data_IF_276869223944
#
_entry.id   IF_276869223944
#
_cell.length_a   1.000
_cell.length_b   1.000
_cell.length_c   1.000
_cell.angle_alpha   90.00
_cell.angle_beta   90.00
_cell.angle_gamma   90.00
#
_symmetry.space_group_name_H-M   'P 1'
#
loop_
_entity.id
_entity.type
_entity.pdbx_description
1 polymer ?
#
# COMPACT_ATOMS: atom_id res chain seq x y z
N UNK A 1 3.95 -22.50 -0.18
CA UNK A 1 2.83 -21.58 -0.50
C UNK A 1 2.60 -20.28 -0.57
N UNK A 2 2.86 -19.09 -1.76
CA UNK A 2 2.91 -17.89 -1.49
C UNK A 2 1.33 -17.31 -0.49
N UNK A 3 1.09 -16.74 -0.05
CA UNK A 3 0.53 -15.89 1.12
C UNK A 3 -0.29 -14.95 -0.02
N UNK A 4 -0.80 -15.23 -1.00
CA UNK A 4 -1.41 -14.76 -2.14
C UNK A 4 -2.99 -15.08 -2.65
N UNK A 5 -2.86 -16.30 -1.66
CA UNK A 5 -4.66 -17.04 -1.59
C UNK A 5 -4.91 -16.46 -0.48
N UNK A 6 -6.06 -15.69 -0.65
CA UNK A 6 -6.84 -15.77 0.60
C UNK A 6 -8.19 -16.23 0.36
N UNK A 7 -8.59 -16.67 1.61
CA UNK A 7 -9.67 -17.05 1.77
C UNK A 7 -11.11 -16.31 2.63
N UNK A 8 -12.08 -15.82 2.23
CA UNK A 8 -12.63 -15.25 3.47
C UNK A 8 -12.96 -15.63 4.73
N UNK A 9 -12.84 -15.22 5.73
CA UNK A 9 -13.18 -15.41 7.30
C UNK A 9 -14.98 -15.07 7.07
N UNK A 10 -15.37 -15.87 8.01
CA UNK A 10 -16.89 -15.77 8.35
C UNK A 10 -17.00 -15.60 9.85
N UNK A 11 -15.49 -15.59 10.68
CA UNK A 11 -15.42 -15.51 11.94
C UNK A 11 -14.48 -14.61 12.27
N UNK A 12 -14.64 -13.88 13.63
CA UNK A 12 -13.53 -13.40 14.27
C UNK A 12 -12.01 -13.83 14.13
N UNK A 13 -11.21 -12.64 13.90
CA UNK A 13 -9.38 -13.25 13.97
C UNK A 13 -9.00 -11.96 14.87
N UNK A 14 -8.19 -12.84 15.12
CA UNK A 14 -6.95 -11.85 16.18
C UNK A 14 -6.01 -11.03 14.88
N UNK A 15 -6.48 -10.14 15.17
CA UNK A 15 -5.28 -9.21 14.56
C UNK A 15 -4.01 -8.87 15.63
N UNK A 16 -2.85 -9.43 15.12
CA UNK A 16 -1.44 -9.16 16.40
C UNK A 16 -0.65 -8.38 15.25
N UNK A 17 0.68 -7.54 16.02
CA UNK A 17 1.70 -7.06 15.62
C UNK A 17 2.16 -7.50 14.06
N UNK A 18 1.91 -9.25 14.47
CA UNK A 18 2.56 -9.85 12.90
C UNK A 18 1.13 -9.90 11.88
N UNK A 19 0.45 -9.39 12.26
CA UNK A 19 -0.69 -9.76 10.88
C UNK A 19 -1.99 -10.35 11.84
N UNK A 20 -2.80 -11.05 10.70
CA UNK A 20 -3.84 -11.83 11.15
C UNK A 20 -3.61 -13.45 11.47
N UNK A 21 -3.89 -13.78 12.82
CA UNK A 21 -3.81 -14.80 13.41
C UNK A 21 -4.12 -15.73 11.52
N UNK A 22 -3.44 -17.35 11.63
CA UNK A 22 -3.79 -17.70 10.74
C UNK A 22 -3.62 -17.55 9.15
N UNK A 23 -3.07 -16.12 8.87
CA UNK A 23 -2.22 -15.87 7.82
C UNK A 23 -1.06 -15.84 7.52
N UNK A 24 -0.85 -16.83 6.26
CA UNK A 24 0.90 -16.27 5.93
C UNK A 24 1.59 -15.71 5.35
N UNK A 25 2.08 -14.86 6.02
CA UNK A 25 3.19 -13.41 5.30
C UNK A 25 3.87 -14.17 4.09
N UNK A 26 3.93 -13.94 3.25
CA UNK A 26 4.98 -14.90 2.04
C UNK A 26 6.61 -13.75 2.61
N UNK A 27 7.44 -14.42 2.69
CA UNK A 27 8.93 -13.98 3.01
C UNK A 27 8.89 -12.18 3.27
N UNK A 28 8.69 -12.63 4.69
CA UNK A 28 8.48 -11.32 5.95
C UNK A 28 9.78 -10.56 5.51
N UNK A 29 10.72 -11.00 5.06
CA UNK A 29 11.77 -9.82 4.46
C UNK A 29 11.10 -8.20 3.41
N UNK A 30 10.39 -8.74 2.67
CA UNK A 30 10.02 -8.36 0.97
C UNK A 30 8.32 -8.01 1.45
N UNK A 31 7.82 -9.20 1.80
CA UNK A 31 6.50 -8.86 1.62
C UNK A 31 5.80 -9.10 3.16
N UNK A 32 5.91 -8.48 4.47
CA UNK A 32 5.31 -8.61 5.73
C UNK A 32 6.03 -8.07 6.53
N UNK A 33 6.11 -8.27 7.67
CA UNK A 33 6.68 -7.43 9.01
C UNK A 33 5.52 -6.59 9.31
N UNK A 34 5.83 -5.31 10.88
CA UNK A 34 4.81 -5.13 11.32
C UNK A 34 4.35 -3.74 10.64
N UNK A 35 5.21 -3.44 9.74
CA UNK A 35 5.08 -2.53 9.08
C UNK A 35 4.24 -2.63 7.55
N UNK A 36 3.70 -4.13 7.39
CA UNK A 36 3.01 -4.49 6.45
C UNK A 36 2.07 -5.62 7.30
N UNK A 37 1.69 -5.60 8.43
CA UNK A 37 1.01 -6.62 9.00
C UNK A 37 -0.31 -6.63 8.45
N UNK A 38 -1.16 -6.12 7.82
CA UNK A 38 -2.26 -6.04 7.22
C UNK A 38 -2.33 -5.13 5.95
N UNK A 39 -2.75 -5.79 4.69
CA UNK A 39 -3.15 -5.20 3.25
C UNK A 39 -4.40 -5.09 3.15
N UNK A 40 -4.74 -3.76 3.08
CA UNK A 40 -6.46 -3.25 2.09
C UNK A 40 -6.08 -3.56 0.52
N UNK A 41 -6.80 -3.82 -0.27
CA UNK A 41 -7.64 -3.82 -1.05
C UNK A 41 -8.76 -3.06 -1.65
N UNK A 42 -8.88 -1.81 -1.91
CA UNK A 42 -10.63 -1.04 -2.09
C UNK A 42 -11.41 -2.58 -3.19
N UNK A 43 -12.69 -2.72 -2.45
CA UNK A 43 -13.14 -3.59 -3.65
C UNK A 43 -13.62 -2.98 -5.05
N UNK A 44 -13.88 -1.59 -5.04
CA UNK A 44 -14.58 -0.91 -6.29
C UNK A 44 -13.04 -1.26 -7.54
N UNK A 45 -11.98 -1.36 -6.91
CA UNK A 45 -10.75 -1.68 -7.53
C UNK A 45 -11.11 -2.65 -8.60
N UNK A 46 -11.46 -3.66 -8.15
CA UNK A 46 -11.74 -5.04 -9.16
C UNK A 46 -12.41 -4.54 -10.53
N UNK A 47 -13.61 -3.81 -9.97
CA UNK A 47 -14.26 -3.38 -11.72
C UNK A 47 -13.17 -2.97 -12.41
N UNK A 48 -12.23 -2.26 -12.00
CA UNK A 48 -11.59 -1.16 -13.16
C UNK A 48 -10.68 -2.20 -13.87
N UNK A 49 -10.13 -3.38 -12.84
CA UNK A 49 -9.58 -4.24 -13.12
C UNK A 49 -10.05 -5.00 -14.58
N UNK A 50 -11.40 -4.82 -14.15
CA UNK A 50 -12.31 -6.13 -15.67
C UNK A 50 -12.42 -5.08 -16.34
N UNK A 51 -12.67 -4.01 -16.16
CA UNK A 51 -12.96 -2.90 -17.45
C UNK A 51 -11.33 -2.75 -18.56
N UNK A 52 -10.25 -2.57 -17.67
CA UNK A 52 -9.24 -3.14 -18.30
C UNK A 52 -8.57 -4.45 -18.95
N UNK A 53 -9.18 -5.39 -18.48
CA UNK A 53 -8.99 -7.09 -18.92
C UNK A 53 -10.55 -8.24 -18.65
N UNK A 54 -11.39 -7.65 -19.74
CA UNK A 54 -12.82 -8.67 -19.45
C UNK A 54 -12.61 -9.92 -19.45
N UNK A 55 -11.68 -10.64 -20.01
CA UNK A 55 -11.55 -11.74 -19.57
C UNK A 55 -11.47 -12.22 -18.01
N UNK A 56 -10.92 -11.00 -16.86
CA UNK A 56 -11.71 -11.24 -15.64
C UNK A 56 -12.90 -10.83 -14.83
N UNK A 57 -13.87 -10.98 -15.79
CA UNK A 57 -15.24 -10.76 -15.32
C UNK A 57 -15.52 -12.39 -14.58
N UNK A 58 -16.08 -12.18 -13.38
CA UNK A 58 -15.87 -13.30 -12.70
C UNK A 58 -15.04 -13.81 -12.52
N UNK A 59 -14.08 -13.89 -12.42
CA UNK A 59 -12.37 -14.41 -11.88
C UNK A 59 -12.31 -14.07 -10.66
N UNK A 60 -12.09 -12.48 -10.89
CA UNK A 60 -11.57 -11.61 -9.59
C UNK A 60 -12.89 -10.62 -8.59
N UNK A 61 -12.64 -10.89 -7.34
CA UNK A 61 -12.89 -9.94 -6.77
C UNK A 61 -12.26 -10.08 -4.76
N UNK A 62 -12.94 -9.77 -3.76
CA UNK A 62 -11.83 -9.73 -2.50
C UNK A 62 -11.43 -10.92 -2.24
N UNK A 63 -9.73 -10.91 -1.48
CA UNK A 63 -8.86 -11.79 -1.47
C UNK A 63 -7.90 -11.91 -2.79
N UNK A 64 -8.47 -11.33 -3.99
CA UNK A 64 -7.60 -11.75 -4.91
C UNK A 64 -6.20 -11.67 -5.35
N UNK A 65 -5.50 -10.14 -4.90
CA UNK A 65 -4.66 -9.47 -5.12
C UNK A 65 -3.91 -9.41 -3.18
N UNK A 66 -4.54 -10.86 -2.64
CA UNK A 66 -3.44 -11.13 -1.70
C UNK A 66 -3.86 -10.36 -0.21
N UNK A 67 -5.08 -9.45 -0.12
CA UNK A 67 -5.40 -8.38 0.96
C UNK A 67 -6.18 -9.27 1.68
N UNK A 68 -5.86 -9.14 3.02
CA UNK A 68 -6.52 -9.18 4.37
C UNK A 68 -7.96 -8.60 4.46
N UNK A 69 -7.63 -7.60 4.23
CA UNK A 69 -8.82 -6.50 4.10
C UNK A 69 -9.70 -6.02 3.19
N UNK A 70 -10.75 -5.92 2.72
CA UNK A 70 -11.70 -5.27 1.31
C UNK A 70 -12.42 -4.23 1.77
N UNK A 71 -12.63 -3.29 1.56
CA UNK A 71 -13.40 -2.21 1.57
C UNK A 71 -13.71 -1.53 0.23
N UNK A 72 -15.56 -0.98 0.73
CA UNK A 72 -15.70 -0.02 -0.63
C UNK A 72 -16.12 1.14 -0.29
N UNK A 73 -16.13 1.79 -1.17
CA UNK A 73 -16.53 4.18 -1.39
C UNK A 73 -15.20 4.47 -0.56
N UNK A 74 -13.76 3.53 -0.55
CA UNK A 74 -12.80 4.54 -0.20
C UNK A 74 -11.52 3.95 -1.38
N UNK A 75 -10.71 5.04 -1.63
CA UNK A 75 -9.46 5.08 -2.27
C UNK A 75 -8.42 5.68 -1.92
N UNK A 76 -7.14 5.32 -2.69
CA UNK A 76 -6.18 6.29 -2.29
C UNK A 76 -6.02 7.52 -2.32
N UNK A 77 -6.84 8.27 -3.21
CA UNK A 77 -7.31 9.30 -3.30
C UNK A 77 -7.50 10.32 -1.57
N UNK A 78 -8.09 9.70 -1.01
CA UNK A 78 -9.12 9.38 0.55
C UNK A 78 -8.74 9.35 1.87
N UNK A 79 -7.51 8.56 1.29
CA UNK A 79 -6.58 8.22 2.67
C UNK A 79 -5.46 8.74 2.89
N UNK A 80 -5.03 9.44 3.37
CA UNK A 80 -3.71 9.58 4.00
C UNK A 80 -2.47 8.78 4.17
N UNK A 81 -1.12 8.92 4.47
CA UNK A 81 -0.40 8.12 4.90
C UNK A 81 -0.37 8.69 6.55
N UNK A 82 0.06 7.33 7.64
CA UNK A 82 -0.27 7.35 8.93
C UNK A 82 -1.68 8.21 9.03
N UNK A 83 -2.60 8.13 8.64
CA UNK A 83 -4.38 7.98 9.27
C UNK A 83 -4.13 6.21 9.72
N UNK A 84 -4.68 6.65 11.26
CA UNK A 84 -5.46 5.32 12.33
C UNK A 84 -6.83 5.39 12.13
N UNK A 85 -6.91 4.03 11.91
CA UNK A 85 -8.40 3.65 12.38
C UNK A 85 -8.64 3.01 13.01
N UNK A 86 -9.88 3.17 13.90
CA UNK A 86 -10.54 1.88 14.75
C UNK A 86 -10.92 1.15 14.04
N UNK A 87 -10.44 -0.30 13.96
CA UNK A 87 -11.69 -1.44 13.58
C UNK A 87 -11.96 -3.06 14.58
N UNK A 88 -12.70 -3.44 14.76
CA UNK A 88 -13.46 -3.97 15.49
C UNK A 88 -12.46 -3.49 16.87
N UNK A 89 -11.39 -4.30 17.59
CA UNK A 89 -11.06 -3.77 19.22
C UNK A 89 -9.89 -3.40 18.89
N UNK A 90 -9.15 -3.21 17.49
CA UNK A 90 -8.43 -3.09 17.05
C UNK A 90 -7.83 -1.30 16.33
N UNK A 91 -6.32 -0.68 16.93
CA UNK A 91 -6.59 0.26 15.82
C UNK A 91 -5.13 -0.12 14.80
N UNK A 92 -5.77 0.12 13.41
CA UNK A 92 -4.50 0.38 12.38
C UNK A 92 -3.75 1.68 11.78
N UNK A 93 -3.04 1.68 11.72
CA UNK A 93 -2.18 2.92 10.76
C UNK A 93 -1.89 2.35 9.53
N UNK A 94 -1.97 2.92 8.14
CA UNK A 94 -1.68 3.23 7.02
C UNK A 94 0.01 3.73 7.41
N UNK A 95 0.63 2.65 6.80
CA UNK A 95 2.38 3.09 6.70
C UNK A 95 2.82 3.45 5.22
N UNK A 96 2.36 2.73 4.08
CA UNK A 96 2.59 2.79 2.72
C UNK A 96 2.12 2.16 2.06
N UNK A 97 2.01 2.60 0.55
CA UNK A 97 1.22 2.13 -0.84
C UNK A 97 1.57 0.33 -0.61
N UNK A 98 1.10 0.11 -1.30
CA UNK A 98 1.21 -1.82 -1.86
C UNK A 98 2.01 -1.03 -3.09
N UNK A 99 3.16 -1.92 -2.77
CA UNK A 99 3.83 -2.13 -4.19
C UNK A 99 3.70 -3.23 -5.69
N UNK A 100 2.50 -3.12 -6.59
CA UNK A 100 2.38 -4.14 -7.30
C UNK A 100 3.79 -4.93 -7.93
N UNK A 101 3.77 -6.15 -8.16
CA UNK A 101 4.84 -7.01 -8.38
C UNK A 101 4.10 -7.90 -9.66
N UNK A 102 5.06 -8.74 -9.77
CA UNK A 102 4.97 -10.16 -11.53
C UNK A 102 4.17 -11.23 -10.93
N UNK A 103 4.15 -11.54 -9.56
CA UNK A 103 3.09 -12.26 -9.43
C UNK A 103 1.35 -12.01 -9.04
N UNK A 104 1.41 -10.51 -9.46
CA UNK A 104 0.03 -10.01 -9.65
C UNK A 104 -0.62 -10.71 -11.46
N UNK A 105 0.49 -10.54 -12.07
CA UNK A 105 -0.27 -11.03 -13.62
C UNK A 105 0.31 -12.75 -13.74
N UNK A 106 0.96 -13.48 -12.82
CA UNK A 106 1.08 -14.92 -12.50
C UNK A 106 -0.69 -14.96 -12.15
N UNK A 107 -0.95 -14.56 -11.10
CA UNK A 107 -2.07 -14.95 -10.50
C UNK A 107 -2.99 -14.67 -11.14
N UNK A 108 -3.68 -13.30 -11.98
CA UNK A 108 -4.27 -13.19 -13.19
C UNK A 108 -4.35 -13.68 -14.00
N UNK A 109 -3.53 -14.74 -14.53
CA UNK A 109 -2.68 -15.36 -16.08
C UNK A 109 -3.21 -14.06 -17.10
N UNK A 110 -2.69 -12.71 -16.77
CA UNK A 110 -3.21 -11.76 -17.58
C UNK A 110 -1.93 -10.91 -17.71
N UNK A 111 -1.01 -10.67 -19.04
CA UNK A 111 0.46 -10.14 -18.70
C UNK A 111 0.08 -8.81 -18.42
N UNK A 112 0.63 -7.73 -18.14
CA UNK A 112 0.64 -6.18 -17.84
C UNK A 112 -0.29 -6.13 -16.78
N UNK A 113 -0.75 -6.89 -15.89
CA UNK A 113 -2.00 -6.59 -14.84
C UNK A 113 -1.55 -5.73 -13.91
N UNK A 114 -0.28 -6.01 -13.03
CA UNK A 114 0.91 -5.31 -12.61
C UNK A 114 0.87 -4.09 -12.78
N UNK A 115 1.60 -4.16 -14.02
CA UNK A 115 1.51 -2.58 -14.88
C UNK A 115 0.25 -1.50 -14.66
N UNK A 116 -0.60 -2.20 -15.14
CA UNK A 116 -2.13 -1.43 -15.20
C UNK A 116 -2.32 -1.07 -13.36
N UNK A 117 -2.12 -1.45 -12.52
CA UNK A 117 -2.38 -1.62 -11.20
C UNK A 117 -1.81 -0.08 -10.66
N UNK A 118 -0.14 -0.51 -11.39
CA UNK A 118 0.83 0.99 -11.27
C UNK A 118 0.38 2.10 -11.74
N UNK A 119 0.17 2.40 -13.01
CA UNK A 119 -0.20 3.15 -14.03
C UNK A 119 -1.92 3.81 -13.35
N UNK A 120 -2.44 3.18 -12.94
CA UNK A 120 -3.44 3.78 -12.47
C UNK A 120 -3.68 3.93 -11.00
N UNK A 121 -2.75 3.63 -10.18
CA UNK A 121 -2.43 3.91 -9.00
C UNK A 121 -3.15 3.22 -8.07
N UNK A 122 -4.17 2.12 -8.29
CA UNK A 122 -5.25 1.32 -7.79
C UNK A 122 -4.78 0.45 -6.86
N UNK A 123 -3.12 0.56 -6.12
CA UNK A 123 -2.76 -0.20 -5.49
C UNK A 123 -3.11 -1.25 -4.15
N UNK A 124 -3.80 -0.37 -3.18
CA UNK A 124 -4.16 -1.17 -2.27
C UNK A 124 -2.73 -0.09 -1.14
N UNK A 125 -2.82 -0.58 0.09
CA UNK A 125 -2.21 -0.31 1.26
C UNK A 125 -1.64 -1.11 2.46
N UNK A 126 -0.91 -0.81 2.90
CA UNK A 126 -0.64 -1.58 4.00
C UNK A 126 -0.74 -1.04 5.29
N UNK A 127 -0.93 -1.87 6.33
CA UNK A 127 -1.08 -1.11 8.01
C UNK A 127 0.05 -1.89 8.75
N UNK A 128 0.59 -0.93 9.95
CA UNK A 128 0.69 -1.29 11.13
C UNK A 128 -0.31 -1.38 12.13
N UNK A 129 -0.42 -2.60 12.86
CA UNK A 129 -0.90 -2.84 14.15
C UNK A 129 -0.68 -2.08 15.34
N UNK A 130 -1.51 -0.86 15.61
CA UNK A 130 -0.71 -0.14 17.05
C UNK A 130 -1.75 -0.85 18.42
N UNK A 131 -2.90 -1.15 18.33
CA UNK A 131 -2.84 -1.90 19.14
C UNK A 131 -3.73 -3.48 18.31
N UNK A 132 -3.57 -4.61 19.26
CA UNK A 132 -3.72 -5.87 18.86
C UNK A 132 -5.05 -6.16 19.26
N UNK A 133 -6.12 -6.60 18.66
CA UNK A 133 -7.67 -6.93 19.33
C UNK A 133 -7.87 -8.12 18.10
N UNK A 134 -9.20 -8.09 18.42
CA UNK A 134 -10.16 -9.05 17.58
C UNK A 134 -10.94 -8.18 16.54
N UNK A 135 -11.07 -8.99 15.52
CA UNK A 135 -11.64 -8.00 14.49
C UNK A 135 -12.82 -9.05 13.91
N UNK A 136 -14.21 -8.65 12.88
CA UNK A 136 -14.61 -9.45 12.49
C UNK A 136 -14.74 -8.98 11.22
N UNK A 137 -15.77 -10.15 10.11
CA UNK A 137 -16.23 -9.03 8.92
C UNK A 137 -17.78 -8.24 9.29
N UNK A 138 -17.55 -7.93 8.79
CA UNK A 138 -18.40 -6.39 9.18
C UNK A 138 -18.43 -5.44 9.97
N UNK A 139 -17.12 -5.62 10.92
CA UNK A 139 -16.99 -4.18 11.88
C UNK A 139 -17.49 -2.76 10.79
N UNK A 140 -16.72 -1.98 11.22
CA UNK A 140 -16.99 -0.87 10.88
C UNK A 140 -15.56 -0.48 10.98
N UNK A 141 -14.94 0.22 9.83
CA UNK A 141 -13.46 1.31 10.09
C UNK A 141 -13.55 2.86 10.11
N UNK A 142 -13.03 3.10 11.44
CA UNK A 142 -13.59 4.19 11.86
C UNK A 142 -12.12 5.22 11.42
N UNK A 143 -11.98 5.92 10.88
CA UNK A 143 -10.38 7.18 10.86
C UNK A 143 -10.52 7.37 12.14
N UNK A 144 -9.99 7.35 12.60
CA UNK A 144 -9.17 7.94 14.27
C UNK A 144 -8.39 9.03 14.74
N UNK A 145 -7.36 8.94 13.15
CA UNK A 145 -6.63 9.99 13.74
C UNK A 145 -5.81 10.34 12.09
N UNK A 146 -5.37 11.71 11.98
CA UNK A 146 -4.50 12.05 10.50
C UNK A 146 -3.84 12.97 10.58
N UNK A 147 -2.59 12.19 10.47
CA UNK A 147 -1.26 13.20 11.20
C UNK A 147 -1.01 14.04 9.64
N UNK A 148 -0.94 13.30 8.54
CA UNK A 148 -0.74 14.00 7.30
C UNK A 148 -1.81 14.57 6.58
N UNK A 149 -2.58 15.14 6.58
CA UNK A 149 -3.34 15.66 5.91
C UNK A 149 -3.32 16.26 4.45
N UNK A 150 -2.43 16.04 4.23
CA UNK A 150 -2.11 16.75 3.07
C UNK A 150 -1.46 15.55 1.83
N UNK A 151 -0.77 15.00 2.85
CA UNK A 151 -0.06 13.23 2.31
C UNK A 151 -1.02 12.14 1.70
N UNK A 152 -2.37 12.51 0.76
CA UNK A 152 -3.04 11.28 0.50
C UNK A 152 -2.01 9.90 -0.27
N UNK A 153 -2.29 8.58 -0.27
CA UNK A 153 -1.34 7.95 -0.90
C UNK A 153 -1.63 8.00 -2.05
N UNK A 154 -2.65 8.27 -3.01
CA UNK A 154 -2.37 8.49 -4.66
C UNK A 154 -1.63 9.77 -4.76
N UNK A 155 -1.41 10.77 -3.82
CA UNK A 155 0.59 12.18 -3.61
C UNK A 155 1.49 11.22 -3.58
N UNK A 156 1.36 10.63 -2.51
CA UNK A 156 2.54 9.45 -2.27
C UNK A 156 2.91 9.11 -3.13
N UNK A 157 2.25 8.60 -4.10
CA UNK A 157 2.41 7.26 -5.17
C UNK A 157 2.76 8.14 -6.07
N UNK A 158 2.65 9.15 -6.60
CA UNK A 158 2.81 10.09 -7.90
C UNK A 158 4.12 10.78 -7.44
N UNK A 159 4.60 10.48 -6.81
CA UNK A 159 6.01 11.30 -6.33
C UNK A 159 7.10 10.02 -6.53
N UNK A 160 6.18 8.62 -5.51
CA UNK A 160 7.03 7.92 -5.57
C UNK A 160 7.25 7.12 -6.72
N UNK A 161 6.63 7.26 -7.58
CA UNK A 161 6.81 6.80 -9.10
C UNK A 161 6.96 7.83 -10.34
N UNK A 162 6.69 8.89 -10.12
CA UNK A 162 7.60 10.24 -11.04
C UNK A 162 8.83 9.53 -11.35
N UNK A 163 9.61 10.08 -12.66
CA UNK A 163 10.89 9.90 -12.92
C UNK A 163 11.75 11.58 -12.33
N UNK A 164 11.30 12.27 -12.35
CA UNK A 164 11.84 13.30 -11.67
C UNK A 164 11.32 14.30 -11.11
N UNK A 165 10.54 13.92 -9.98
CA UNK A 165 10.29 14.56 -8.43
C UNK A 165 10.99 15.61 -8.36
N UNK A 166 10.20 16.41 -7.42
CA UNK A 166 10.78 17.80 -6.72
C UNK A 166 11.69 17.55 -5.17
N UNK A 167 12.65 17.44 -5.42
CA UNK A 167 13.87 16.86 -4.28
C UNK A 167 12.93 17.51 -2.98
N UNK A 168 12.56 18.62 -2.93
CA UNK A 168 12.04 18.72 -1.42
C UNK A 168 11.08 18.16 -0.86
N UNK A 169 9.92 17.92 -2.20
CA UNK A 169 8.99 16.77 -1.84
C UNK A 169 9.48 15.49 -1.80
N UNK A 170 10.41 15.18 -2.06
CA UNK A 170 10.62 13.67 -1.91
C UNK A 170 11.41 13.56 -0.36
N UNK A 171 12.05 14.56 0.10
CA UNK A 171 12.50 14.63 1.01
C UNK A 171 11.78 15.38 2.46
N UNK A 172 10.88 15.57 2.28
CA UNK A 172 9.58 16.00 2.92
C UNK A 172 8.68 14.68 3.26
N UNK A 173 8.67 13.94 1.82
CA UNK A 173 7.61 12.80 2.36
C UNK A 173 8.44 11.79 2.91
N UNK A 174 9.84 11.36 3.15
CA UNK A 174 10.76 10.77 3.67
C UNK A 174 11.04 11.03 4.95
N UNK A 175 10.05 11.93 5.56
CA UNK A 175 9.95 12.18 7.17
C UNK A 175 8.90 12.11 7.97
N UNK A 176 7.65 11.96 6.76
CA UNK A 176 6.24 11.93 7.20
C UNK A 176 5.75 11.11 8.51
N UNK A 177 5.46 11.43 9.17
CA UNK A 177 4.92 10.71 10.46
C UNK A 177 3.98 9.52 10.15
N UNK A 178 4.25 8.06 10.33
CA UNK A 178 3.81 6.76 10.02
C UNK A 178 4.64 5.98 9.24
N UNK A 179 4.74 6.61 8.09
CA UNK A 179 5.76 6.02 7.28
C UNK A 179 6.65 5.32 7.54
N UNK A 180 6.82 3.78 6.86
CA UNK A 180 7.24 2.67 7.19
C UNK A 180 9.05 2.73 6.96
N UNK A 181 9.58 2.15 7.85
CA UNK A 181 11.43 2.74 8.31
C UNK A 181 12.22 2.34 7.01
N UNK A 182 11.46 1.33 6.36
CA UNK A 182 12.34 1.38 5.03
C UNK A 182 12.11 1.66 3.81
N UNK A 183 10.54 2.50 3.48
CA UNK A 183 9.82 3.29 2.83
C UNK A 183 11.19 4.96 3.13
N UNK A 184 10.88 5.30 4.77
CA UNK A 184 11.72 6.77 4.63
C UNK A 184 13.22 6.49 4.40
N UNK A 185 14.01 5.80 4.38
CA UNK A 185 15.41 5.21 4.40
C UNK A 185 15.25 5.41 2.94
N UNK A 186 14.83 4.88 1.94
CA UNK A 186 14.59 4.71 0.74
C UNK A 186 14.07 5.85 -0.57
N UNK A 187 13.28 6.66 0.43
CA UNK A 187 12.81 8.12 -0.36
C UNK A 187 13.81 9.16 0.22
N UNK A 188 14.70 9.35 1.55
CA UNK A 188 15.99 9.38 1.61
C UNK A 188 17.09 9.84 0.78
N UNK A 189 17.55 8.31 0.79
CA UNK A 189 18.25 7.86 -0.57
C UNK A 189 18.43 8.75 -1.90
N UNK A 190 16.77 8.53 -2.40
CA UNK A 190 16.40 9.44 -3.37
C UNK A 190 16.60 10.63 -3.54
N UNK A 191 16.46 11.36 -2.31
CA UNK A 191 16.46 12.59 -2.23
C UNK A 191 17.82 13.36 -2.31
N UNK A 192 18.76 12.44 -1.72
CA UNK A 192 20.00 12.81 -1.65
C UNK A 192 20.82 12.65 -3.04
N UNK A 193 20.13 11.47 -4.00
CA UNK A 193 20.91 11.10 -5.50
C UNK A 193 20.30 12.35 -6.07
N UNK A 194 19.18 12.64 -6.28
CA UNK A 194 18.92 13.59 -6.70
C UNK A 194 18.92 15.00 -6.74
N UNK A 195 19.33 15.55 -5.36
CA UNK A 195 20.56 16.47 -5.21
C UNK A 195 21.87 16.54 -5.85
N UNK A 196 22.70 15.53 -5.73
CA UNK A 196 23.92 15.18 -6.27
C UNK A 196 23.75 15.33 -7.82
N UNK A 197 22.78 14.88 -8.63
CA UNK A 197 22.36 15.20 -9.80
C UNK A 197 22.58 16.51 -10.73
N UNK A 198 21.96 17.34 -9.53
CA UNK A 198 21.24 18.55 -9.46
C UNK A 198 22.65 19.64 -9.45
N UNK A 199 23.51 19.48 -8.85
CA UNK A 199 24.73 20.05 -8.13
C UNK A 199 25.56 19.27 -9.52
N UNK A 200 26.09 18.34 -9.78
CA UNK A 200 26.70 17.99 -10.77
C UNK A 200 26.04 18.81 -12.19
N UNK A 201 25.10 18.77 -12.62
CA UNK A 201 24.81 19.49 -14.05
C UNK A 201 25.05 21.07 -13.66
N UNK A 202 24.77 21.57 -12.60
CA UNK A 202 25.41 23.10 -12.58
C UNK A 202 26.89 23.14 -12.59
N UNK A 203 27.74 22.23 -12.30
CA UNK A 203 28.90 22.03 -12.01
C UNK A 203 29.95 21.88 -13.31
N UNK A 204 29.11 21.58 -14.76
CA UNK A 204 29.62 21.51 -16.18
C UNK A 204 29.89 22.58 -17.24
N UNK A 205 29.94 23.54 -16.81
CA UNK A 205 29.66 24.49 -17.83
C UNK A 205 30.86 25.65 -17.21
N UNK A 206 32.20 25.14 -17.09
CA UNK A 206 33.18 26.30 -17.50
C UNK A 206 34.41 25.32 -18.19
N UNK A 207 34.67 24.85 -19.53
CA UNK A 207 35.72 25.08 -20.66
C UNK A 207 35.30 25.18 -21.89
#
# INVERSE_FOLDING_TARGET
MTGMFKTRLDAPVLCSREGLVGDKQADRRYHGGPDKAVHLYPADHYARLVAAFPALAGQVGPGTLGENLSVAGVDETQVCLGDVFALGDCRLQITQSRRPCWKIDHRLGVSGASRRVADEGITGWYFRVLDEGVIAPGDDMMLVERPNPDISLARLWAVETAHRPAVDEVRALSRAAGLSAGWAKKLAQRADWLERQADGMNGGSND
#
